data_IF_930036018434
#
_entry.id   IF_930036018434
#
_cell.length_a   1.000
_cell.length_b   1.000
_cell.length_c   1.000
_cell.angle_alpha   90.00
_cell.angle_beta   90.00
_cell.angle_gamma   90.00
#
_symmetry.space_group_name_H-M   'P 1'
#
loop_
_entity.id
_entity.type
_entity.pdbx_description
1 polymer ?
#
# COMPACT_ATOMS: atom_id res chain seq x y z
N UNK A 1 -5.22 2.24 12.52
CA UNK A 1 -5.83 1.23 11.34
C UNK A 1 -7.16 1.02 11.71
N UNK A 2 -8.20 0.79 10.65
CA UNK A 2 -9.62 0.14 10.62
C UNK A 2 -9.50 -0.89 10.07
N UNK A 3 -10.62 -1.36 10.21
CA UNK A 3 -11.16 -3.20 9.55
C UNK A 3 -12.35 -2.31 9.51
N UNK A 4 -12.41 -2.97 8.15
CA UNK A 4 -13.82 -2.79 7.24
C UNK A 4 -13.93 -3.79 5.82
N UNK A 5 -13.24 -5.38 6.30
CA UNK A 5 -13.59 -6.59 5.27
C UNK A 5 -13.83 -7.05 6.23
N UNK A 6 -14.66 -8.15 5.05
CA UNK A 6 -15.35 -9.36 5.92
C UNK A 6 -14.55 -10.43 4.83
N UNK A 7 -13.25 -10.43 4.43
CA UNK A 7 -12.46 -11.41 3.72
C UNK A 7 -11.00 -10.78 4.15
N UNK A 8 -10.26 -11.52 3.93
CA UNK A 8 -8.72 -11.39 4.37
C UNK A 8 -8.10 -12.28 3.37
N UNK A 9 -6.78 -12.13 3.25
CA UNK A 9 -5.63 -12.57 2.56
C UNK A 9 -5.45 -13.67 3.12
N UNK A 10 -5.28 -14.94 2.53
CA UNK A 10 -5.17 -16.60 3.37
C UNK A 10 -3.56 -16.85 2.62
N UNK A 11 -3.22 -16.93 0.79
CA UNK A 11 -2.24 -17.40 0.67
C UNK A 11 -1.55 -16.00 -0.11
N UNK A 12 -0.14 -15.33 -0.26
CA UNK A 12 0.17 -14.72 -1.20
C UNK A 12 0.73 -15.00 -2.20
N UNK A 13 0.16 -14.34 -3.89
CA UNK A 13 0.91 -14.57 -4.89
C UNK A 13 2.54 -15.03 -5.03
N UNK A 14 3.62 -15.44 -5.96
CA UNK A 14 4.68 -15.28 -5.74
C UNK A 14 4.87 -14.08 -6.26
N UNK A 15 6.00 -13.62 -5.24
CA UNK A 15 6.03 -11.94 -5.69
C UNK A 15 5.40 -10.64 -4.97
N UNK A 16 4.49 -11.18 -4.39
CA UNK A 16 4.11 -10.47 -3.12
C UNK A 16 4.69 -10.84 -1.69
N UNK A 17 4.85 -9.38 -1.41
CA UNK A 17 5.57 -9.31 0.68
C UNK A 17 4.14 -9.10 1.36
N UNK A 18 4.16 -9.46 2.34
CA UNK A 18 3.53 -8.94 3.54
C UNK A 18 4.27 -7.77 4.30
N UNK A 19 3.40 -6.77 3.91
CA UNK A 19 4.67 -5.08 4.42
C UNK A 19 3.95 -5.19 6.38
N UNK A 20 2.42 -5.70 5.92
CA UNK A 20 1.74 -5.17 7.80
C UNK A 20 0.80 -6.41 7.88
N UNK A 21 1.05 -6.90 9.05
CA UNK A 21 0.29 -8.01 9.86
C UNK A 21 0.02 -7.44 11.19
N UNK A 22 -1.64 -7.78 11.48
CA UNK A 22 -1.95 -7.41 12.40
C UNK A 22 -1.92 -8.40 13.66
N UNK A 23 -2.35 -8.40 14.69
CA UNK A 23 -2.06 -9.35 15.51
C UNK A 23 -3.29 -10.62 16.05
N UNK A 24 -3.74 -10.68 15.05
CA UNK A 24 -4.40 -11.91 15.04
C UNK A 24 -4.12 -12.77 13.83
N UNK A 25 -2.19 -12.17 12.91
CA UNK A 25 -1.83 -12.45 11.87
C UNK A 25 -2.27 -12.54 10.48
N UNK A 26 -3.66 -11.98 10.41
CA UNK A 26 -4.10 -11.47 9.08
C UNK A 26 -3.08 -10.42 8.13
N UNK A 27 -3.14 -10.29 7.14
CA UNK A 27 -2.04 -9.79 6.28
C UNK A 27 -2.89 -8.24 5.77
N UNK A 28 -2.27 -7.38 6.33
CA UNK A 28 -3.11 -6.17 6.13
C UNK A 28 -2.64 -5.37 5.10
N UNK A 29 -1.26 -5.48 5.07
CA UNK A 29 -0.75 -4.89 3.70
C UNK A 29 0.33 -5.38 2.70
N UNK A 30 0.15 -5.25 1.44
CA UNK A 30 1.03 -6.35 0.47
C UNK A 30 1.98 -4.93 -0.20
N UNK A 31 3.15 -5.83 -0.50
CA UNK A 31 3.98 -5.12 -1.62
C UNK A 31 4.45 -6.00 -2.97
N UNK A 32 4.41 -5.58 -3.71
CA UNK A 32 5.62 -5.87 -5.02
C UNK A 32 7.10 -5.75 -4.62
N UNK A 33 7.37 -7.50 -4.37
CA UNK A 33 9.02 -7.82 -4.47
C UNK A 33 9.34 -7.14 -6.13
N UNK A 34 10.96 -5.82 -5.58
CA UNK A 34 11.56 -5.62 -6.53
C UNK A 34 10.96 -4.70 -7.47
N UNK A 35 9.89 -3.92 -6.78
CA UNK A 35 8.80 -2.95 -7.49
C UNK A 35 10.07 -1.59 -7.50
N UNK A 36 10.51 -0.99 -9.19
CA UNK A 36 10.68 0.03 -8.99
C UNK A 36 10.83 1.21 -8.93
N UNK A 37 9.02 1.43 -8.20
CA UNK A 37 8.93 2.58 -7.83
C UNK A 37 8.01 2.63 -6.66
N UNK A 38 6.92 2.32 -7.01
CA UNK A 38 5.56 2.11 -6.01
C UNK A 38 4.46 1.17 -6.32
N UNK A 39 4.42 -0.12 -5.24
CA UNK A 39 2.90 -1.13 -5.53
C UNK A 39 2.79 -1.00 -4.08
N UNK A 40 1.75 -0.54 -3.60
CA UNK A 40 1.85 -1.13 -2.06
C UNK A 40 -0.12 -1.39 -2.38
N UNK A 41 -0.70 -2.34 -1.82
CA UNK A 41 -2.10 -2.40 -1.57
C UNK A 41 -2.18 -3.03 -0.05
N UNK A 42 -3.64 -1.87 0.53
CA UNK A 42 -3.75 -2.33 1.73
C UNK A 42 -5.48 -2.89 2.17
N UNK A 43 -5.13 -3.74 3.33
CA UNK A 43 -6.76 -4.18 3.08
C UNK A 43 -7.28 -3.01 4.17
N UNK A 44 -6.90 -2.39 5.68
CA UNK A 44 -7.29 -1.24 5.95
C UNK A 44 -7.53 0.23 5.00
N UNK A 45 -8.48 0.82 5.39
CA UNK A 45 -8.34 2.05 4.14
C UNK A 45 -8.19 3.09 4.71
N UNK A 46 -6.63 3.72 4.56
CA UNK A 46 -5.88 4.55 4.40
C UNK A 46 -6.96 6.27 4.09
N UNK A 47 -7.83 5.93 3.50
CA UNK A 47 -8.48 7.19 3.14
C UNK A 47 -9.89 8.05 4.59
N UNK A 48 -10.18 6.97 5.26
CA UNK A 48 -10.98 7.72 5.95
C UNK A 48 -11.04 8.33 7.40
N UNK A 49 -9.32 8.17 7.78
CA UNK A 49 -9.02 9.30 8.46
C UNK A 49 -7.11 10.08 7.73
N UNK A 50 -7.70 10.44 6.42
CA UNK A 50 -6.74 10.95 5.71
C UNK A 50 -5.71 12.01 6.30
N UNK A 51 -6.37 12.67 7.21
CA UNK A 51 -5.71 13.38 8.41
C UNK A 51 -4.44 13.39 9.43
N UNK A 52 -4.54 11.90 10.02
CA UNK A 52 -3.91 11.01 10.87
C UNK A 52 -2.52 10.75 10.21
N UNK A 53 -1.19 10.99 10.85
CA UNK A 53 -0.12 11.32 10.05
C UNK A 53 0.06 10.13 9.43
N UNK A 54 0.30 8.76 9.72
CA UNK A 54 0.28 7.59 8.74
C UNK A 54 -0.34 7.66 7.28
N UNK A 55 -1.74 7.99 7.56
CA UNK A 55 -2.22 7.73 6.18
C UNK A 55 -2.21 8.94 5.42
N UNK A 56 -1.85 10.23 5.66
CA UNK A 56 -1.68 11.33 5.01
C UNK A 56 -0.19 10.77 4.34
N UNK A 57 0.96 10.10 5.18
CA UNK A 57 2.43 9.54 4.53
C UNK A 57 1.84 8.64 3.42
N UNK A 58 1.71 7.72 3.55
CA UNK A 58 1.29 6.93 2.36
C UNK A 58 0.59 7.33 1.22
N UNK A 59 -1.00 7.98 1.36
CA UNK A 59 -1.23 8.77 0.55
C UNK A 59 -0.06 10.40 -0.56
N UNK A 60 0.52 10.60 0.47
CA UNK A 60 1.68 11.41 -0.30
C UNK A 60 2.93 10.89 -1.26
N UNK A 61 3.44 9.70 -0.22
CA UNK A 61 4.55 9.15 -0.90
C UNK A 61 3.72 8.41 -2.27
N UNK A 62 2.61 7.88 -2.50
CA UNK A 62 2.17 7.48 -3.40
C UNK A 62 1.70 8.53 -4.38
N UNK A 63 1.30 9.75 -4.12
CA UNK A 63 1.27 11.48 -4.91
C UNK A 63 2.62 11.51 -5.76
N UNK A 64 3.38 11.39 -4.72
CA UNK A 64 5.19 11.82 -5.41
C UNK A 64 5.32 10.49 -5.91
N UNK A 65 5.72 8.79 -5.85
CA UNK A 65 5.35 8.49 -7.06
C UNK A 65 5.02 8.17 -8.49
N UNK A 66 3.83 8.54 -8.25
CA UNK A 66 2.92 8.92 -9.51
C UNK A 66 3.41 10.51 -10.10
N UNK A 67 3.46 11.33 -9.91
CA UNK A 67 4.34 12.80 -9.86
C UNK A 67 5.95 12.14 -10.82
N UNK A 68 6.69 11.32 -10.24
CA UNK A 68 7.71 11.00 -10.77
C UNK A 68 8.13 9.95 -11.51
N UNK A 69 6.62 9.47 -11.81
CA UNK A 69 6.48 8.12 -13.48
C UNK A 69 5.90 9.22 -14.07
N UNK A 70 5.17 10.22 -13.83
CA UNK A 70 4.97 10.58 -15.22
C UNK A 70 5.87 11.54 -15.82
N UNK A 71 7.00 12.29 -14.83
CA UNK A 71 8.05 12.75 -15.29
C UNK A 71 8.56 12.45 -16.62
N UNK A 72 9.47 10.70 -15.61
CA UNK A 72 10.23 10.55 -16.08
C UNK A 72 9.40 9.80 -17.59
N UNK A 73 8.11 9.58 -17.64
CA UNK A 73 7.68 9.35 -19.09
C UNK A 73 7.26 10.44 -20.13
N UNK A 74 7.51 11.32 -19.43
CA UNK A 74 7.68 12.03 -20.70
C UNK A 74 9.19 12.78 -20.97
N UNK A 75 10.18 12.49 -20.31
CA UNK A 75 11.41 12.66 -20.59
C UNK A 75 12.06 11.40 -21.27
N UNK A 76 11.22 10.50 -21.25
CA UNK A 76 11.76 9.29 -22.56
C UNK A 76 11.16 9.32 -24.17
#
# INVERSE_FOLDING_TARGET
MNSLHSFLIKDLAPGLIAEAVAEDGSIEAVIVAGAGAFALGTLFHPKYWATQIMHRRILSTFGDAVRLHAKAKRTA
#
